data_IF_909728117860
#
_entry.id   IF_909728117860
#
_cell.length_a   1.000
_cell.length_b   1.000
_cell.length_c   1.000
_cell.angle_alpha   90.00
_cell.angle_beta   90.00
_cell.angle_gamma   90.00
#
_symmetry.space_group_name_H-M   'P 1'
#
loop_
_entity.id
_entity.type
_entity.pdbx_description
1 polymer ?
#
# COMPACT_ATOMS: atom_id res chain seq x y z
N UNK A 1 18.10 -7.10 -23.75
CA UNK A 1 17.88 -7.75 -22.64
C UNK A 1 16.30 -7.24 -22.05
N UNK A 2 15.95 -8.56 -21.90
CA UNK A 2 14.65 -8.75 -21.54
C UNK A 2 13.64 -8.51 -20.56
N UNK A 3 13.65 -7.61 -19.86
CA UNK A 3 12.83 -7.69 -18.73
C UNK A 3 11.74 -6.11 -18.89
N UNK A 4 10.36 -6.75 -19.10
CA UNK A 4 9.63 -6.25 -19.52
C UNK A 4 8.38 -7.02 -19.59
N UNK A 5 8.35 -7.94 -18.52
CA UNK A 5 6.60 -8.33 -18.31
C UNK A 5 6.24 -7.77 -16.72
N UNK A 6 5.52 -6.91 -17.13
CA UNK A 6 4.49 -6.14 -16.08
C UNK A 6 5.33 -6.24 -14.82
N UNK A 7 5.78 -4.73 -14.57
CA UNK A 7 6.47 -4.39 -13.32
C UNK A 7 5.50 -4.64 -12.22
N UNK A 8 3.98 -4.41 -12.17
CA UNK A 8 2.73 -4.89 -11.14
C UNK A 8 2.99 -6.25 -10.71
N UNK A 9 2.94 -7.25 -11.46
CA UNK A 9 2.84 -8.84 -10.68
C UNK A 9 4.60 -9.02 -9.95
N UNK A 10 5.17 -7.35 -9.49
CA UNK A 10 6.14 -7.88 -8.64
C UNK A 10 5.23 -7.23 -7.06
N UNK A 11 4.62 -6.60 -7.13
CA UNK A 11 3.81 -6.39 -5.99
C UNK A 11 2.56 -7.34 -5.62
N UNK A 12 2.45 -8.58 -6.46
CA UNK A 12 1.54 -9.51 -5.94
C UNK A 12 2.43 -10.45 -4.95
N UNK A 13 1.64 -10.90 -4.15
CA UNK A 13 2.12 -12.38 -3.12
C UNK A 13 2.15 -13.19 -4.40
N UNK A 14 3.11 -14.28 -3.88
CA UNK A 14 3.70 -14.78 -4.58
C UNK A 14 2.59 -16.51 -4.59
N UNK A 15 1.61 -16.74 -3.82
CA UNK A 15 0.85 -17.57 -4.06
C UNK A 15 -0.17 -16.99 -4.24
N UNK A 16 -0.85 -15.80 -4.37
CA UNK A 16 -1.66 -15.03 -5.21
C UNK A 16 -1.48 -15.05 -6.59
N UNK A 17 -0.20 -14.75 -6.66
CA UNK A 17 -0.02 -14.65 -8.46
C UNK A 17 0.02 -16.11 -8.86
N UNK A 18 0.67 -17.08 -8.15
CA UNK A 18 0.19 -18.34 -8.52
C UNK A 18 -1.15 -19.08 -9.36
N UNK A 19 -2.21 -18.05 -8.18
CA UNK A 19 -3.28 -18.54 -8.05
C UNK A 19 -4.11 -17.67 -9.51
N UNK A 20 -3.90 -16.71 -9.74
CA UNK A 20 -4.61 -15.95 -10.65
C UNK A 20 -3.81 -16.31 -12.15
N UNK A 21 -2.57 -16.77 -12.07
CA UNK A 21 -2.13 -17.74 -12.98
C UNK A 21 -3.24 -19.33 -13.56
N UNK A 22 -2.80 -19.46 -12.38
CA UNK A 22 -3.67 -20.69 -12.66
C UNK A 22 -5.03 -20.60 -12.74
N UNK A 23 -5.88 -19.68 -12.69
CA UNK A 23 -7.48 -19.49 -12.48
C UNK A 23 -7.57 -18.97 -14.23
N UNK A 24 -6.43 -18.40 -14.64
CA UNK A 24 -6.32 -18.05 -16.16
C UNK A 24 -6.47 -16.32 -16.13
N UNK A 25 -5.64 -16.21 -15.75
CA UNK A 25 -4.87 -14.34 -15.48
C UNK A 25 -5.80 -13.36 -16.20
N UNK A 26 -5.72 -13.74 -17.46
CA UNK A 26 -6.53 -12.69 -18.52
C UNK A 26 -7.53 -12.22 -17.88
N UNK A 27 -8.89 -13.18 -16.75
CA UNK A 27 -10.31 -12.61 -16.24
C UNK A 27 -9.95 -11.35 -15.26
N UNK A 28 -8.64 -11.36 -14.93
CA UNK A 28 -8.00 -10.18 -13.96
C UNK A 28 -7.38 -8.77 -14.58
N UNK A 29 -7.27 -8.89 -15.46
CA UNK A 29 -6.72 -7.90 -16.64
C UNK A 29 -7.20 -6.60 -15.97
N UNK A 30 -8.62 -6.41 -15.89
CA UNK A 30 -9.15 -5.19 -15.06
C UNK A 30 -8.74 -4.40 -14.39
N UNK A 31 -8.67 -5.45 -12.94
CA UNK A 31 -7.71 -5.08 -11.81
C UNK A 31 -6.10 -4.87 -11.80
N UNK A 32 -5.60 -5.92 -12.82
CA UNK A 32 -4.16 -6.02 -12.73
C UNK A 32 -3.60 -4.49 -13.77
N UNK A 33 -4.39 -3.89 -14.51
CA UNK A 33 -4.69 -2.45 -15.10
C UNK A 33 -4.86 -1.21 -13.78
N UNK A 34 -5.63 -1.32 -13.14
CA UNK A 34 -5.87 -0.72 -12.17
C UNK A 34 -4.80 -0.27 -11.17
N UNK A 35 -4.23 -1.77 -10.91
CA UNK A 35 -3.04 -1.70 -9.98
C UNK A 35 -1.74 -1.25 -10.44
N UNK A 36 -1.54 -1.62 -11.79
CA UNK A 36 -0.74 -0.90 -12.14
C UNK A 36 -0.77 0.50 -12.38
N UNK A 37 -1.85 1.54 -12.77
CA UNK A 37 -2.27 2.88 -12.71
C UNK A 37 -1.83 3.07 -11.64
N UNK A 38 -2.32 2.73 -10.15
CA UNK A 38 -2.09 2.61 -8.68
C UNK A 38 -0.58 2.91 -8.60
N UNK A 39 0.71 2.11 -8.85
CA UNK A 39 1.62 1.52 -8.94
C UNK A 39 2.40 2.99 -9.78
N UNK A 40 1.81 3.26 -10.80
CA UNK A 40 2.35 4.55 -11.59
C UNK A 40 2.29 5.69 -11.09
N UNK A 41 1.10 5.77 -10.21
CA UNK A 41 0.74 7.35 -9.40
C UNK A 41 1.10 7.49 -8.08
N UNK A 42 1.47 5.83 -7.73
CA UNK A 42 2.44 6.51 -6.00
C UNK A 42 3.65 7.12 -5.94
N UNK A 43 3.54 8.00 -4.72
CA UNK A 43 4.54 8.93 -5.04
C UNK A 43 5.44 8.42 -4.27
N UNK A 44 6.95 8.61 -4.63
CA UNK A 44 8.01 8.23 -4.39
C UNK A 44 8.91 8.65 -2.92
N UNK A 45 9.70 7.77 -2.48
CA UNK A 45 10.44 8.28 -0.92
C UNK A 45 10.42 9.78 -0.77
N UNK A 46 9.69 10.22 0.31
CA UNK A 46 9.65 11.42 0.91
C UNK A 46 8.74 13.03 -0.09
N UNK A 47 8.13 11.85 -1.37
CA UNK A 47 7.12 13.13 -1.91
C UNK A 47 5.71 13.46 -1.17
N UNK A 48 5.77 12.66 0.10
CA UNK A 48 4.13 13.39 0.81
C UNK A 48 4.82 13.42 2.29
N UNK A 49 6.17 14.34 2.72
CA UNK A 49 6.57 14.85 3.49
C UNK A 49 5.63 16.06 4.24
N UNK A 50 5.16 16.55 3.26
CA UNK A 50 4.79 18.27 3.16
C UNK A 50 3.10 17.76 3.68
N UNK A 51 2.60 16.52 3.46
CA UNK A 51 1.03 16.00 3.07
C UNK A 51 0.77 16.00 4.79
N UNK A 52 -0.63 16.65 5.19
CA UNK A 52 -0.85 15.83 6.60
C UNK A 52 -1.27 14.87 6.68
N UNK A 53 -0.84 13.59 7.78
CA UNK A 53 -1.22 12.37 7.83
C UNK A 53 -2.19 11.87 7.76
N UNK A 54 -3.47 12.26 8.11
CA UNK A 54 -4.82 12.32 7.73
C UNK A 54 -5.18 12.20 6.26
N UNK A 55 -4.68 13.04 5.05
CA UNK A 55 -4.94 13.61 4.00
C UNK A 55 -3.69 12.64 3.00
N UNK A 56 -2.63 11.85 3.67
CA UNK A 56 -1.89 10.87 3.05
C UNK A 56 -2.60 9.79 2.19
N UNK A 57 -2.58 9.39 1.07
CA UNK A 57 -3.37 8.63 0.70
C UNK A 57 -2.69 6.71 0.74
N UNK A 58 -3.26 6.02 1.02
CA UNK A 58 -3.05 4.69 1.02
C UNK A 58 -2.93 4.07 -1.08
N UNK A 59 -2.36 4.09 -1.64
CA UNK A 59 -2.21 3.77 -2.67
C UNK A 59 -2.25 2.27 -3.13
N UNK A 60 -2.22 1.05 -2.12
CA UNK A 60 -2.28 -0.08 -2.38
C UNK A 60 -2.55 -0.84 -0.77
N UNK A 61 -3.23 -1.75 -0.90
CA UNK A 61 -3.53 -2.51 0.49
C UNK A 61 -3.03 -3.73 0.19
N UNK A 62 -2.00 -3.92 1.00
CA UNK A 62 -1.94 -5.65 1.49
C UNK A 62 -2.82 -5.96 3.05
N UNK A 63 -3.44 -7.09 2.56
CA UNK A 63 -3.87 -7.83 4.13
C UNK A 63 -3.47 -9.18 4.34
N UNK A 64 -3.58 -9.78 5.43
CA UNK A 64 -3.78 -11.20 5.89
C UNK A 64 -4.82 -11.28 6.75
N UNK A 65 -5.22 -12.59 6.45
CA UNK A 65 -6.72 -12.92 7.17
C UNK A 65 -6.77 -13.19 9.02
N UNK A 66 -5.39 -12.89 9.54
CA UNK A 66 -5.36 -12.68 10.71
C UNK A 66 -5.59 -11.52 11.21
N UNK A 67 -6.17 -10.47 10.53
CA UNK A 67 -6.26 -8.92 11.11
C UNK A 67 -4.99 -7.98 10.84
N UNK A 68 -4.42 -8.61 9.77
CA UNK A 68 -3.06 -7.57 9.35
C UNK A 68 -3.42 -6.64 8.33
N UNK A 69 -2.84 -5.51 8.56
CA UNK A 69 -3.22 -4.29 7.11
C UNK A 69 -1.85 -3.67 7.05
N UNK A 70 -1.42 -3.44 5.74
CA UNK A 70 -0.51 -2.49 5.27
C UNK A 70 -1.05 -1.69 4.12
N UNK A 71 -1.36 -0.16 4.34
CA UNK A 71 -1.57 0.50 3.50
C UNK A 71 -0.65 1.28 2.98
N UNK A 72 -0.48 1.19 1.51
CA UNK A 72 1.28 1.88 1.43
C UNK A 72 0.65 3.26 0.86
N UNK A 73 1.99 4.24 1.59
CA UNK A 73 1.87 5.34 0.60
C UNK A 73 2.85 5.87 -0.05
N UNK A 74 4.00 5.35 0.32
CA UNK A 74 5.06 5.49 -0.84
C UNK A 74 5.55 4.27 -1.47
N UNK A 75 6.54 4.12 -2.85
CA UNK A 75 7.27 2.83 -2.92
C UNK A 75 8.51 3.90 -3.80
N UNK A 76 9.31 3.04 -3.14
CA UNK A 76 10.67 3.48 -3.86
C UNK A 76 10.98 3.47 -5.20
N UNK A 77 11.33 3.83 -5.64
CA UNK A 77 11.93 4.17 -7.32
C UNK A 77 13.20 2.82 -7.77
N UNK A 78 13.76 2.71 -7.06
CA UNK A 78 15.19 1.59 -7.40
C UNK A 78 14.48 0.07 -7.27
N UNK A 79 14.66 0.10 -8.87
CA UNK A 79 14.46 -1.35 -9.53
C UNK A 79 15.43 -2.35 -8.79
N UNK A 80 16.32 -2.24 -7.83
CA UNK A 80 16.61 -3.69 -6.74
C UNK A 80 16.28 -3.19 -5.44
N UNK A 81 15.63 -1.92 -5.31
CA UNK A 81 15.03 -2.46 -3.65
C UNK A 81 13.42 -1.65 -3.64
N UNK A 82 12.84 -2.85 -3.81
CA UNK A 82 11.25 -2.59 -3.57
C UNK A 82 11.25 -2.28 -2.06
N UNK A 83 11.37 -1.35 -1.74
CA UNK A 83 10.97 -0.45 -0.58
C UNK A 83 9.62 0.31 -0.95
N UNK A 84 8.68 0.02 0.35
CA UNK A 84 7.61 0.86 0.49
C UNK A 84 7.43 1.54 1.88
N UNK A 85 6.66 2.86 2.11
CA UNK A 85 6.65 3.27 3.44
C UNK A 85 4.82 3.10 3.49
N UNK A 86 4.56 2.68 4.51
CA UNK A 86 3.08 2.23 4.91
C UNK A 86 2.38 2.70 6.18
N UNK A 87 0.91 2.62 6.52
CA UNK A 87 0.70 2.32 7.72
C UNK A 87 0.39 0.96 7.90
N UNK A 88 0.74 0.44 9.30
CA UNK A 88 0.46 -0.78 9.29
C UNK A 88 -0.43 -1.10 10.18
N UNK A 89 -1.70 -1.87 10.31
CA UNK A 89 -2.45 -2.03 11.17
C UNK A 89 -2.45 -3.67 11.48
N UNK A 90 -2.04 -4.01 13.17
CA UNK A 90 -1.95 -5.40 12.88
C UNK A 90 -1.70 -5.51 14.58
N UNK A 91 -0.73 -5.79 15.45
CA UNK A 91 -0.53 -5.97 17.03
C UNK A 91 -0.73 -4.34 17.22
N UNK A 92 0.00 -3.96 16.87
CA UNK A 92 -0.18 -2.01 16.97
C UNK A 92 0.02 -1.75 15.72
N UNK A 93 -0.68 -0.04 15.76
CA UNK A 93 -0.73 0.75 14.54
C UNK A 93 -0.05 1.70 14.09
N UNK A 94 0.92 1.71 13.62
CA UNK A 94 2.26 1.97 13.19
C UNK A 94 2.34 2.81 11.57
N UNK A 95 3.85 3.45 11.46
CA UNK A 95 4.12 3.93 10.26
C UNK A 95 5.55 3.17 9.91
N UNK A 96 5.56 2.71 9.44
CA UNK A 96 6.93 2.13 8.77
C UNK A 96 7.72 1.93 7.33
N UNK A 97 8.58 1.53 7.16
CA UNK A 97 9.22 1.00 5.81
C UNK A 97 9.19 -0.29 5.93
N UNK A 98 8.99 -1.53 4.90
CA UNK A 98 8.85 -2.48 4.66
C UNK A 98 9.22 -2.76 3.00
N UNK A 99 10.01 -4.51 2.99
CA UNK A 99 10.14 -4.92 1.72
C UNK A 99 9.21 -5.40 1.14
N UNK A 100 8.90 -5.13 -0.35
CA UNK A 100 7.65 -5.58 -0.63
C UNK A 100 8.17 -7.32 -1.70
N UNK A 101 9.29 -7.64 -1.44
CA UNK A 101 10.04 -8.45 -1.60
C UNK A 101 9.76 -9.89 -0.28
N UNK A 102 10.04 -9.41 0.53
CA UNK A 102 9.80 -9.98 2.09
C UNK A 102 8.05 -10.23 2.58
N UNK A 103 7.34 -9.16 1.99
CA UNK A 103 5.83 -9.30 2.26
C UNK A 103 5.37 -10.74 1.20
N UNK A 104 5.57 -10.41 0.30
CA UNK A 104 5.38 -11.21 -0.90
C UNK A 104 5.71 -12.82 -0.80
N UNK A 105 6.80 -13.32 0.13
CA UNK A 105 6.90 -14.26 0.80
C UNK A 105 5.92 -15.19 2.04
N UNK A 106 5.34 -14.06 2.67
CA UNK A 106 4.76 -13.93 3.84
C UNK A 106 3.16 -14.80 3.61
N UNK A 107 3.16 -16.14 3.94
CA UNK A 107 2.00 -17.00 3.26
C UNK A 107 0.86 -16.58 4.13
N UNK A 108 -0.19 -16.42 2.95
CA UNK A 108 -1.16 -15.77 3.59
C UNK A 108 -1.66 -14.27 3.22
N UNK A 109 -0.50 -13.77 3.29
CA UNK A 109 -0.91 -12.26 2.69
C UNK A 109 -1.78 -11.66 1.34
N UNK A 110 -2.23 -11.42 1.02
CA UNK A 110 -2.85 -11.17 -0.47
C UNK A 110 -3.08 -9.16 -0.61
N UNK A 111 -2.54 -8.73 -1.85
CA UNK A 111 -2.95 -7.40 -2.65
C UNK A 111 -4.31 -7.60 -2.59
N UNK A 112 -4.99 -6.45 -1.81
CA UNK A 112 -6.68 -6.23 -2.91
C UNK A 112 -6.67 -5.50 -4.22
N UNK A 113 -7.05 -6.64 -5.33
CA UNK A 113 -6.88 -6.03 -6.64
C UNK A 113 -7.67 -5.08 -6.56
N UNK A 114 -9.25 -4.95 -5.79
CA UNK A 114 -10.20 -3.88 -6.14
C UNK A 114 -9.81 -2.69 -5.36
N UNK A 115 -8.53 -2.66 -4.56
CA UNK A 115 -8.69 -1.11 -3.47
C UNK A 115 -8.28 -0.02 -4.60
N UNK A 116 -8.75 1.12 -4.06
CA UNK A 116 -9.16 2.39 -4.49
C UNK A 116 -8.46 3.42 -3.87
N UNK A 117 -7.05 3.68 -3.84
CA UNK A 117 -6.57 4.90 -3.77
C UNK A 117 -7.33 5.76 -2.83
N UNK A 118 -7.40 5.86 -1.55
CA UNK A 118 -8.15 7.23 -0.80
C UNK A 118 -7.08 7.22 0.89
N UNK A 119 -7.36 8.83 1.14
CA UNK A 119 -7.29 9.10 2.33
C UNK A 119 -7.16 8.36 3.44
N UNK A 120 -5.91 8.31 4.03
CA UNK A 120 -5.80 7.42 5.57
C UNK A 120 -7.42 7.79 6.34
N UNK A 121 -8.07 8.70 6.42
CA UNK A 121 -9.19 9.39 7.67
C UNK A 121 -10.24 8.49 6.59
N UNK A 122 -10.27 7.87 5.53
CA UNK A 122 -11.02 7.16 4.95
C UNK A 122 -11.25 5.69 4.71
N UNK A 123 -10.33 5.59 6.27
CA UNK A 123 -9.94 3.87 6.63
C UNK A 123 -9.95 3.82 7.51
N UNK A 124 -11.53 2.74 7.60
CA UNK A 124 -12.33 2.70 9.01
C UNK A 124 -11.40 2.13 9.75
N UNK A 125 -10.25 1.45 9.51
CA UNK A 125 -9.83 -0.03 10.34
C UNK A 125 -8.67 0.76 11.05
N UNK A 126 -8.49 2.00 10.42
CA UNK A 126 -7.22 3.17 11.33
C UNK A 126 -7.90 4.20 11.36
N UNK A 127 -8.81 3.97 11.31
CA UNK A 127 -9.45 6.18 11.90
C UNK A 127 -9.56 6.05 12.66
N UNK A 128 -9.51 5.27 13.89
CA UNK A 128 -9.35 5.52 15.06
C UNK A 128 -7.68 6.02 15.29
N UNK A 129 -6.82 5.73 14.80
CA UNK A 129 -4.84 6.16 14.80
C UNK A 129 -5.52 6.84 14.35
N UNK A 130 -5.74 7.41 13.07
CA UNK A 130 -5.69 8.88 12.48
C UNK A 130 -6.27 10.05 13.13
N UNK A 131 -7.14 9.57 13.07
CA UNK A 131 -7.84 10.48 14.55
C UNK A 131 -6.67 11.79 15.35
N UNK A 132 -6.23 10.67 15.97
CA UNK A 132 -5.35 11.47 17.04
C UNK A 132 -4.50 12.20 16.05
N UNK A 133 -3.78 12.51 14.71
CA UNK A 133 -3.17 13.23 14.24
C UNK A 133 -3.95 14.53 13.17
N UNK A 134 -5.56 14.57 13.64
CA UNK A 134 -6.02 15.46 13.31
C UNK A 134 -6.33 16.98 14.30
N UNK A 135 -6.41 16.04 15.58
CA UNK A 135 -6.10 17.00 16.43
C UNK A 135 -5.05 17.56 17.17
N UNK A 136 -4.15 17.38 16.54
CA UNK A 136 -2.75 17.59 16.92
C UNK A 136 -2.27 18.90 15.35
N UNK A 137 -3.15 18.30 14.59
CA UNK A 137 -3.17 19.59 14.07
C UNK A 137 -4.21 20.70 14.12
N UNK A 138 -5.37 20.71 14.66
CA UNK A 138 -6.02 21.48 15.29
C UNK A 138 -5.95 22.25 16.00
N UNK A 139 -4.85 21.70 17.16
CA UNK A 139 -4.13 22.43 18.07
C UNK A 139 -2.71 23.28 17.93
N UNK A 140 -1.95 23.11 16.51
CA UNK A 140 -1.03 23.56 16.51
C UNK A 140 -1.56 24.89 15.39
N UNK A 141 -2.99 25.14 14.66
CA UNK A 141 -3.20 26.30 13.98
C UNK A 141 -3.76 27.22 14.72
N UNK A 142 -4.26 26.63 16.56
CA UNK A 142 -4.86 28.01 17.53
C UNK A 142 -3.66 28.56 17.87
N UNK A 143 -1.95 27.95 18.17
CA UNK A 143 -1.59 28.77 18.77
C UNK A 143 -0.46 30.06 17.90
N UNK A 144 -1.21 30.27 16.36
CA UNK A 144 -0.61 31.69 15.65
C UNK A 144 -1.10 32.39 15.75
#
# INVERSE_FOLDING_TARGET
>A
MTINKNKAFYFIPKYQAATLIYDNIVKYQPQLDHLKKALERCPETYQTESQRIPDKVAWLHYYHPNGWHWYVIEKDICDEQLQVFALVSGHDTEFGYFSIDELREVAGVLIDLNWKPKPLSEISEVSHFVAGFIKEDEDDTEIK
#
